data_IF_456526513242
#
_entry.id   IF_456526513242
#
_cell.length_a   1.000
_cell.length_b   1.000
_cell.length_c   1.000
_cell.angle_alpha   90.00
_cell.angle_beta   90.00
_cell.angle_gamma   90.00
#
_symmetry.space_group_name_H-M   'P 1'
#
loop_
_entity.id
_entity.type
_entity.pdbx_description
1 polymer ?
#
# COMPACT_ATOMS: atom_id res chain seq x y z
N UNK A 1 -43.69 24.48 29.80
CA UNK A 1 -43.19 23.55 28.61
C UNK A 1 -42.31 23.92 27.74
N UNK A 2 -41.38 23.80 28.14
CA UNK A 2 -40.22 23.39 27.50
C UNK A 2 -39.70 23.75 26.18
N UNK A 3 -39.20 24.95 25.68
CA UNK A 3 -38.10 25.48 24.55
C UNK A 3 -36.67 24.70 24.76
N UNK A 4 -36.67 25.17 26.01
CA UNK A 4 -34.83 24.45 26.39
C UNK A 4 -34.40 23.64 25.64
N UNK A 5 -35.46 22.41 26.22
CA UNK A 5 -35.06 20.77 25.49
C UNK A 5 -35.07 20.40 24.13
N UNK A 6 -35.74 21.67 23.34
CA UNK A 6 -35.23 21.58 21.94
C UNK A 6 -34.34 21.78 21.24
N UNK A 7 -33.63 22.72 21.49
CA UNK A 7 -31.96 22.86 21.52
C UNK A 7 -30.46 22.00 22.04
N UNK A 8 -31.55 21.41 22.83
CA UNK A 8 -29.94 20.28 23.42
C UNK A 8 -30.14 18.79 22.39
N UNK A 9 -30.87 18.89 21.38
CA UNK A 9 -31.07 17.31 20.57
C UNK A 9 -30.18 17.69 19.96
N UNK A 10 -30.35 19.00 19.02
CA UNK A 10 -29.64 19.45 17.98
C UNK A 10 -28.18 19.59 17.99
N UNK A 11 -27.28 18.98 19.40
CA UNK A 11 -25.94 19.15 19.45
C UNK A 11 -25.20 17.88 19.20
N UNK A 12 -26.14 16.83 19.72
CA UNK A 12 -25.91 15.49 19.66
C UNK A 12 -26.00 15.12 18.34
N UNK A 13 -25.79 15.24 17.15
CA UNK A 13 -25.92 15.06 15.66
C UNK A 13 -24.89 15.62 15.13
N UNK A 14 -23.74 16.12 16.11
CA UNK A 14 -22.53 16.53 14.96
C UNK A 14 -21.16 16.31 15.76
N UNK A 15 -22.12 14.99 16.26
CA UNK A 15 -20.78 13.74 16.81
C UNK A 15 -20.36 12.98 15.84
N UNK A 16 -20.86 12.70 14.19
CA UNK A 16 -19.98 11.65 13.58
C UNK A 16 -18.56 12.38 12.89
N UNK A 17 -17.49 12.74 13.49
CA UNK A 17 -16.35 12.99 12.70
C UNK A 17 -16.28 11.60 12.52
N UNK A 18 -16.02 11.40 10.90
CA UNK A 18 -15.68 10.65 10.23
C UNK A 18 -13.72 10.27 10.35
N UNK A 19 -13.62 9.51 11.22
CA UNK A 19 -12.24 8.80 11.64
C UNK A 19 -12.17 7.70 10.64
N UNK A 20 -11.44 8.34 9.44
CA UNK A 20 -10.82 7.19 8.44
C UNK A 20 -9.22 7.00 9.16
N UNK A 21 -9.59 5.55 9.91
CA UNK A 21 -8.32 5.05 10.04
C UNK A 21 -7.81 4.30 8.58
N UNK A 22 -6.36 5.41 8.67
CA UNK A 22 -5.44 4.70 7.36
C UNK A 22 -4.98 3.34 7.84
N UNK A 23 -5.56 1.97 7.15
CA UNK A 23 -5.15 0.61 7.45
C UNK A 23 -3.77 0.36 6.65
N UNK A 24 -2.66 0.00 6.81
CA UNK A 24 -1.74 -0.43 5.87
C UNK A 24 -2.36 -1.51 5.39
N UNK A 25 -3.01 -1.90 4.57
CA UNK A 25 -3.32 -3.57 3.71
C UNK A 25 -1.65 -4.07 3.45
N UNK A 26 -1.16 -5.25 3.89
CA UNK A 26 0.06 -6.04 3.21
C UNK A 26 1.57 -4.71 3.54
N UNK A 27 2.30 -5.54 2.66
CA UNK A 27 3.59 -5.12 2.64
C UNK A 27 3.71 -3.58 2.84
N UNK A 28 4.17 -2.73 3.33
CA UNK A 28 4.47 -1.51 3.22
C UNK A 28 5.53 -1.34 2.52
N UNK A 29 5.45 -1.43 1.16
CA UNK A 29 6.71 -0.77 0.10
C UNK A 29 6.82 0.75 -0.03
N UNK A 30 8.03 1.11 0.65
CA UNK A 30 8.85 2.88 0.18
C UNK A 30 9.56 2.97 -0.34
N UNK A 31 9.23 4.16 -1.44
CA UNK A 31 10.54 4.72 -1.75
C UNK A 31 12.07 4.22 -1.44
N UNK A 32 12.37 4.08 -0.55
CA UNK A 32 13.58 4.24 0.05
C UNK A 32 14.00 2.39 -0.05
N UNK A 33 13.24 1.46 -0.37
CA UNK A 33 12.99 0.39 -0.21
C UNK A 33 13.03 -0.09 -2.00
N UNK A 34 12.56 0.63 -2.43
CA UNK A 34 12.35 0.51 -4.12
C UNK A 34 13.46 0.96 -4.80
N UNK A 35 14.33 2.15 -4.14
CA UNK A 35 15.40 2.65 -4.42
C UNK A 35 16.64 1.29 -4.42
N UNK A 36 16.46 0.45 -3.45
CA UNK A 36 17.57 -0.72 -3.68
C UNK A 36 17.27 -1.91 -3.98
N UNK A 37 16.65 -1.59 -4.80
CA UNK A 37 16.25 -3.17 -6.03
C UNK A 37 17.53 -2.64 -6.79
N UNK A 38 17.89 -4.02 -7.55
CA UNK A 38 19.22 -3.64 -8.34
C UNK A 38 18.83 -5.03 -9.56
N UNK A 39 18.95 -4.80 -10.21
CA UNK A 39 18.89 -5.62 -11.59
C UNK A 39 20.02 -6.63 -11.51
N UNK A 40 19.88 -7.96 -11.34
CA UNK A 40 20.15 -9.41 -11.37
C UNK A 40 19.87 -9.77 -10.09
N UNK A 41 19.20 -9.26 -8.84
CA UNK A 41 18.52 -9.70 -7.57
C UNK A 41 17.82 -10.62 -7.70
N UNK A 42 18.12 -12.08 -6.68
CA UNK A 42 17.33 -12.64 -6.58
C UNK A 42 15.81 -13.08 -6.49
N UNK A 43 14.91 -13.55 -6.73
CA UNK A 43 13.32 -13.50 -6.25
C UNK A 43 13.70 -13.68 -4.42
N UNK A 44 14.31 -14.27 -3.96
CA UNK A 44 14.84 -14.17 -2.72
C UNK A 44 15.28 -13.00 -1.63
N UNK A 45 16.64 -12.15 -2.40
CA UNK A 45 16.59 -10.96 -1.91
C UNK A 45 15.53 -10.04 -2.47
N UNK A 46 14.50 -10.26 -3.38
CA UNK A 46 13.64 -9.17 -3.38
C UNK A 46 13.01 -9.65 -2.30
N UNK A 47 12.22 -10.90 -2.32
CA UNK A 47 11.24 -11.02 -1.13
C UNK A 47 12.15 -10.58 0.27
N UNK A 48 13.35 -10.73 0.57
CA UNK A 48 13.62 -10.12 1.88
C UNK A 48 13.77 -8.69 1.97
N UNK A 49 13.95 -8.05 0.66
CA UNK A 49 14.08 -6.55 0.44
C UNK A 49 12.44 -5.90 0.61
N UNK A 50 11.56 -6.52 -0.10
CA UNK A 50 10.47 -6.03 0.02
C UNK A 50 8.98 -6.38 0.80
N UNK A 51 9.47 -7.82 1.24
CA UNK A 51 8.25 -8.84 1.91
C UNK A 51 7.73 -9.99 0.26
N UNK A 52 6.91 -10.52 0.68
CA UNK A 52 6.38 -11.52 -0.04
C UNK A 52 5.30 -10.61 -1.08
N UNK A 53 5.04 -10.86 -2.35
CA UNK A 53 4.32 -9.74 -2.84
C UNK A 53 2.58 -10.29 -2.53
N UNK A 54 1.67 -9.57 -1.96
CA UNK A 54 0.01 -9.49 -2.08
C UNK A 54 -0.24 -10.49 -3.01
N UNK A 55 -0.13 -10.43 -4.37
CA UNK A 55 -0.70 -10.74 -5.28
C UNK A 55 0.60 -11.51 -5.91
N UNK A 56 0.55 -12.97 -6.04
CA UNK A 56 1.60 -14.19 -7.16
C UNK A 56 0.89 -14.29 -8.39
N UNK A 57 1.20 -13.73 -9.57
CA UNK A 57 0.36 -14.38 -10.91
C UNK A 57 0.60 -15.89 -10.69
N UNK A 58 -0.23 -16.50 -10.64
CA UNK A 58 -0.67 -17.92 -10.95
C UNK A 58 -0.46 -18.31 -12.52
N UNK A 59 -0.63 -17.50 -13.49
CA UNK A 59 -0.23 -17.40 -14.61
C UNK A 59 1.25 -17.14 -15.04
N UNK A 60 1.82 -16.07 -14.49
CA UNK A 60 2.96 -15.17 -14.81
C UNK A 60 3.75 -15.66 -13.59
N UNK A 61 4.22 -16.78 -13.05
CA UNK A 61 5.54 -16.81 -12.37
C UNK A 61 6.45 -15.70 -12.19
N UNK A 62 6.77 -15.11 -13.23
CA UNK A 62 7.96 -14.24 -13.51
C UNK A 62 7.41 -12.54 -13.17
N UNK A 63 6.44 -12.44 -13.30
CA UNK A 63 5.72 -11.16 -12.93
C UNK A 63 5.40 -10.71 -11.26
N UNK A 64 5.83 -10.11 -10.56
CA UNK A 64 5.48 -9.83 -9.15
C UNK A 64 4.94 -8.15 -9.05
N UNK A 65 3.61 -8.09 -8.72
CA UNK A 65 3.17 -6.71 -8.19
C UNK A 65 3.22 -6.65 -6.97
N UNK A 66 4.02 -5.24 -6.53
CA UNK A 66 3.66 -4.25 -5.31
C UNK A 66 2.95 -3.59 -5.17
N UNK A 67 2.12 -3.26 -4.38
CA UNK A 67 1.22 -1.51 -4.07
C UNK A 67 2.74 -0.99 -2.99
N UNK A 68 2.92 0.18 -3.99
CA UNK A 68 4.08 0.90 -2.99
C UNK A 68 2.97 2.44 -2.35
N UNK A 69 2.99 2.77 -1.04
CA UNK A 69 2.69 4.05 -0.85
C UNK A 69 3.51 5.38 -0.87
N UNK A 70 3.27 6.66 -1.39
CA UNK A 70 4.09 7.79 -1.10
C UNK A 70 4.48 7.94 0.27
N UNK A 71 5.53 8.47 0.66
CA UNK A 71 5.80 9.40 1.72
C UNK A 71 5.02 10.38 2.08
N UNK A 72 4.46 11.17 0.76
CA UNK A 72 4.53 12.74 0.41
C UNK A 72 2.61 12.47 0.60
N UNK A 73 2.06 11.44 0.06
CA UNK A 73 0.82 11.11 0.24
C UNK A 73 0.31 10.14 0.57
N UNK A 74 0.30 9.48 1.55
CA UNK A 74 -0.45 8.19 2.15
C UNK A 74 -1.66 7.49 1.81
N UNK A 75 -2.44 8.33 1.24
CA UNK A 75 -3.02 8.21 0.67
C UNK A 75 -3.33 7.60 -1.25
N UNK A 76 -1.85 8.07 -1.75
CA UNK A 76 -1.32 7.41 -2.95
C UNK A 76 -0.48 6.13 -2.84
N UNK A 77 -1.63 5.04 -3.54
CA UNK A 77 -0.74 4.17 -3.81
C UNK A 77 -0.07 4.01 -5.50
N UNK A 78 0.52 3.27 -5.52
CA UNK A 78 1.04 3.21 -7.19
C UNK A 78 1.28 1.56 -7.17
N UNK A 79 0.94 0.80 -8.43
CA UNK A 79 1.32 -0.16 -8.70
C UNK A 79 2.80 -0.07 -9.21
N UNK A 80 3.67 -1.31 -8.57
CA UNK A 80 5.00 -1.27 -9.06
C UNK A 80 4.88 -2.87 -9.83
N UNK A 81 5.47 -3.15 -10.91
CA UNK A 81 6.08 -4.66 -11.79
C UNK A 81 7.08 -5.01 -11.38
N UNK A 82 7.89 -6.01 -11.21
CA UNK A 82 8.89 -6.57 -10.95
C UNK A 82 8.84 -7.59 -12.14
N UNK A 83 9.96 -7.59 -13.26
CA UNK A 83 9.69 -8.85 -13.77
C UNK A 83 11.08 -9.42 -13.67
N UNK A 84 10.92 -11.03 -13.75
CA UNK A 84 12.00 -11.40 -13.78
C UNK A 84 12.13 -12.58 -14.90
N UNK A 85 13.67 -12.97 -14.87
CA UNK A 85 13.99 -14.23 -16.01
C UNK A 85 15.44 -14.97 -15.16
N UNK A 86 15.29 -15.87 -15.44
CA UNK A 86 15.93 -17.08 -14.97
C UNK A 86 16.22 -16.92 -13.11
N UNK A 87 15.37 -16.51 -12.85
CA UNK A 87 15.18 -16.15 -11.11
C UNK A 87 15.82 -14.88 -10.86
N UNK A 88 16.19 -13.83 -11.75
CA UNK A 88 16.93 -12.74 -11.91
C UNK A 88 16.20 -11.58 -11.74
N UNK A 89 15.92 -10.19 -11.10
CA UNK A 89 15.32 -9.02 -11.61
C UNK A 89 15.45 -8.59 -13.15
N UNK A 90 15.01 -8.57 -13.75
CA UNK A 90 15.40 -7.89 -15.23
C UNK A 90 14.59 -6.35 -15.22
N UNK A 91 13.86 -6.56 -14.45
CA UNK A 91 13.02 -4.68 -14.80
C UNK A 91 12.04 -4.46 -13.75
N UNK A 92 12.03 -3.09 -13.17
CA UNK A 92 11.18 -2.10 -12.69
C UNK A 92 10.28 -1.30 -13.30
N UNK A 93 8.64 -1.24 -13.26
CA UNK A 93 8.12 -0.40 -14.21
C UNK A 93 7.07 0.06 -12.90
N UNK A 94 6.45 1.26 -13.62
CA UNK A 94 5.53 1.83 -12.40
C UNK A 94 4.00 1.88 -12.99
#
# INVERSE_FOLDING_TARGET
MNKQILCGLLILLSACSNYKLDVQQGNLVTQDTISKLQQGMSKQEVQSLLGTPLLQDSFDNNRWDYLFYSKKNKTKSQNITLRFKDDQLINVSH
#
